data_IF_336272796099
#
_entry.id   IF_336272796099
#
_cell.length_a   1.000
_cell.length_b   1.000
_cell.length_c   1.000
_cell.angle_alpha   90.00
_cell.angle_beta   90.00
_cell.angle_gamma   90.00
#
_symmetry.space_group_name_H-M   'P 1'
#
loop_
_entity.id
_entity.type
_entity.pdbx_description
1 polymer ?
#
# COMPACT_ATOMS: atom_id res chain seq x y z
N UNK A 1 20.84 7.72 -49.80
CA UNK A 1 20.02 7.08 -49.06
C UNK A 1 19.88 7.57 -48.01
N UNK A 2 18.93 8.27 -47.93
CA UNK A 2 18.40 8.84 -46.22
C UNK A 2 17.87 8.14 -45.14
N UNK A 3 18.26 7.12 -44.33
CA UNK A 3 17.70 6.42 -43.63
C UNK A 3 16.47 7.40 -42.50
N UNK A 4 15.43 8.06 -43.24
CA UNK A 4 14.02 7.65 -42.22
C UNK A 4 13.89 7.43 -40.92
N UNK A 5 14.63 6.80 -39.97
CA UNK A 5 14.53 6.44 -38.47
C UNK A 5 13.22 7.27 -38.47
N UNK A 6 12.14 6.79 -38.51
CA UNK A 6 10.80 6.69 -37.36
C UNK A 6 10.94 7.07 -36.59
N UNK A 7 10.73 8.13 -35.94
CA UNK A 7 11.10 8.46 -34.15
C UNK A 7 9.59 7.94 -33.78
N UNK A 8 9.39 6.52 -33.22
CA UNK A 8 9.17 5.96 -32.26
C UNK A 8 9.35 6.56 -31.48
N UNK A 9 8.73 7.37 -30.37
CA UNK A 9 8.92 8.12 -29.16
C UNK A 9 9.38 6.48 -28.25
N UNK A 10 10.28 6.45 -27.80
CA UNK A 10 10.75 5.72 -26.73
C UNK A 10 10.02 6.07 -25.28
N UNK A 11 8.65 6.20 -25.23
CA UNK A 11 7.97 5.93 -24.30
C UNK A 11 8.23 4.71 -23.38
N UNK A 12 7.81 4.69 -22.04
CA UNK A 12 8.18 3.63 -20.90
C UNK A 12 6.68 3.02 -21.18
N UNK A 13 6.89 1.06 -21.61
CA UNK A 13 5.58 0.45 -21.39
C UNK A 13 4.97 0.57 -19.82
N UNK A 14 3.56 1.49 -20.02
CA UNK A 14 3.17 1.14 -18.59
C UNK A 14 2.95 -0.12 -18.19
N UNK A 15 3.09 -0.84 -16.75
CA UNK A 15 2.99 -2.12 -16.37
C UNK A 15 1.19 -1.74 -15.56
N UNK A 16 0.49 -3.08 -15.49
CA UNK A 16 -0.72 -2.84 -15.32
C UNK A 16 -0.70 -2.75 -13.49
N UNK A 17 -1.66 -2.17 -13.00
CA UNK A 17 -1.72 -1.38 -11.65
C UNK A 17 -1.96 -3.12 -10.98
N UNK A 18 -1.23 -3.51 -9.80
CA UNK A 18 -1.25 -4.27 -8.41
C UNK A 18 -1.91 -3.57 -7.41
N UNK A 19 -2.94 -3.85 -7.01
CA UNK A 19 -3.40 -3.33 -6.01
C UNK A 19 -2.94 -4.00 -4.12
N UNK A 20 -2.28 -3.34 -3.26
CA UNK A 20 -2.04 -3.76 -2.20
C UNK A 20 -2.52 -3.31 -0.80
N UNK A 21 -3.62 -4.62 -1.00
CA UNK A 21 -5.07 -4.45 0.52
C UNK A 21 -5.70 -3.41 0.10
N UNK A 22 -6.15 -2.84 -0.63
CA UNK A 22 -6.96 -1.55 -1.75
C UNK A 22 -6.49 -0.76 -0.27
N UNK A 23 -4.87 -0.52 -0.42
CA UNK A 23 -4.08 0.48 0.16
C UNK A 23 -3.72 1.40 -1.12
N UNK A 24 -2.28 0.78 -2.24
CA UNK A 24 -1.85 1.39 -2.97
C UNK A 24 -1.92 0.13 -4.09
N UNK A 25 -1.61 1.22 -5.00
CA UNK A 25 -0.87 0.17 -5.99
C UNK A 25 0.44 0.19 -6.98
N UNK A 26 1.02 -0.95 -7.08
CA UNK A 26 2.14 -1.06 -7.60
C UNK A 26 2.12 -0.86 -9.45
N UNK A 27 2.77 -0.68 -9.98
CA UNK A 27 2.78 -0.25 -11.50
C UNK A 27 2.35 0.92 -11.73
N UNK A 28 1.77 1.11 -13.38
CA UNK A 28 0.73 1.83 -13.87
C UNK A 28 1.34 3.52 -13.84
N UNK A 29 2.55 3.32 -13.92
CA UNK A 29 3.46 4.84 -13.86
C UNK A 29 3.56 5.25 -12.35
N UNK A 30 2.75 4.95 -11.49
CA UNK A 30 3.34 5.65 -9.89
C UNK A 30 4.39 5.28 -9.24
N UNK A 31 4.65 6.13 -8.23
CA UNK A 31 5.73 6.11 -7.39
C UNK A 31 6.26 5.09 -6.96
N UNK A 32 7.65 4.32 -7.37
CA UNK A 32 8.16 3.02 -6.50
C UNK A 32 7.12 2.94 -5.18
N UNK A 33 7.42 1.41 -4.81
CA UNK A 33 7.11 0.85 -3.94
C UNK A 33 8.35 0.53 -3.05
N UNK A 34 8.45 0.42 -1.98
CA UNK A 34 9.57 0.09 -0.88
C UNK A 34 9.20 -1.65 -0.55
N UNK A 35 10.00 -2.57 -0.73
CA UNK A 35 9.74 -4.11 -0.26
C UNK A 35 10.65 -4.39 0.32
N UNK A 36 11.09 -3.80 1.91
CA UNK A 36 11.92 -4.32 2.76
C UNK A 36 11.82 -4.49 4.16
N UNK A 37 12.95 -5.12 4.76
CA UNK A 37 12.85 -5.61 6.14
C UNK A 37 14.36 -6.34 5.79
N UNK A 38 14.78 -7.14 7.08
CA UNK A 38 16.10 -8.25 7.45
C UNK A 38 15.55 -9.56 6.34
N UNK A 39 16.69 -9.81 5.94
CA UNK A 39 16.68 -10.89 5.15
C UNK A 39 16.20 -12.56 5.67
N UNK A 40 16.39 -12.30 6.97
CA UNK A 40 15.15 -13.64 7.91
C UNK A 40 15.10 -12.91 9.55
N UNK A 41 13.98 -13.89 9.55
CA UNK A 41 13.92 -13.45 11.24
C UNK A 41 14.54 -13.69 12.22
N UNK A 42 15.58 -13.21 12.50
CA UNK A 42 16.35 -13.21 13.77
C UNK A 42 15.61 -13.42 15.20
N UNK A 43 15.04 -12.30 15.52
CA UNK A 43 14.22 -12.21 16.69
C UNK A 43 12.80 -11.73 16.37
N UNK A 44 12.01 -11.45 17.65
CA UNK A 44 11.19 -10.85 17.10
C UNK A 44 11.05 -9.46 17.56
N UNK A 45 11.58 -9.01 18.74
CA UNK A 45 12.24 -7.77 18.42
C UNK A 45 13.16 -6.90 18.00
N UNK A 46 13.89 -7.72 17.28
CA UNK A 46 14.30 -7.14 16.04
C UNK A 46 13.57 -7.29 15.02
N UNK A 47 13.06 -7.74 14.20
CA UNK A 47 12.01 -7.90 13.49
C UNK A 47 11.30 -6.19 13.53
N UNK A 48 10.03 -6.34 15.13
CA UNK A 48 9.80 -5.56 15.29
C UNK A 48 10.11 -3.93 15.12
N UNK A 49 11.12 -3.86 15.52
CA UNK A 49 12.55 -2.31 15.68
C UNK A 49 12.26 -2.28 14.13
N UNK A 50 12.91 -3.09 13.14
CA UNK A 50 12.92 -2.84 11.79
C UNK A 50 12.09 -2.31 11.18
N UNK A 51 11.12 -3.07 11.51
CA UNK A 51 9.56 -2.77 10.73
C UNK A 51 9.14 -1.39 11.39
N UNK A 52 9.12 -0.99 12.53
CA UNK A 52 8.58 0.14 13.34
C UNK A 52 9.44 1.41 12.20
N UNK A 53 11.00 1.39 12.55
CA UNK A 53 11.88 2.47 11.60
C UNK A 53 11.47 2.67 10.05
N UNK A 54 11.67 1.39 9.85
CA UNK A 54 11.11 1.62 7.91
C UNK A 54 9.78 2.19 7.72
N UNK A 55 9.24 1.79 8.40
CA UNK A 55 7.49 2.40 8.61
C UNK A 55 7.26 4.09 8.97
N UNK A 56 8.25 4.49 9.94
CA UNK A 56 8.44 5.99 9.97
C UNK A 56 8.99 6.09 8.53
N UNK A 57 9.82 5.66 8.35
CA UNK A 57 10.87 6.39 7.92
C UNK A 57 10.32 6.46 6.25
N UNK A 58 9.81 5.66 5.79
CA UNK A 58 8.81 5.76 4.71
C UNK A 58 7.61 6.48 4.68
N UNK A 59 6.67 6.71 5.64
CA UNK A 59 5.89 7.57 6.06
C UNK A 59 6.29 9.16 5.82
N UNK A 60 7.40 9.17 6.52
CA UNK A 60 8.03 10.74 6.13
C UNK A 60 8.19 11.25 4.44
N UNK A 61 9.22 10.09 4.17
CA UNK A 61 9.31 10.18 2.82
C UNK A 61 7.91 10.02 1.74
N UNK A 62 6.86 10.18 2.08
CA UNK A 62 6.19 9.66 0.93
C UNK A 62 5.61 9.11 0.11
N UNK A 63 6.44 7.59 0.35
CA UNK A 63 6.76 6.08 -0.07
C UNK A 63 6.17 5.03 0.38
N UNK A 64 5.55 4.63 0.04
CA UNK A 64 4.69 2.47 0.42
C UNK A 64 5.70 1.95 0.85
N UNK A 65 5.69 1.05 1.88
CA UNK A 65 6.05 -0.06 2.40
C UNK A 65 5.38 -1.34 2.47
N UNK A 66 6.08 -2.49 1.68
CA UNK A 66 5.60 -3.61 1.76
C UNK A 66 7.01 -4.14 3.22
N UNK A 67 6.22 -4.92 4.32
CA UNK A 67 7.24 -5.60 5.57
C UNK A 67 8.11 -6.98 4.57
N UNK A 68 9.43 -7.18 4.59
CA UNK A 68 9.60 -8.49 4.12
C UNK A 68 10.55 -8.92 5.04
N UNK A 69 10.19 -10.20 5.48
CA UNK A 69 11.42 -11.11 5.94
C UNK A 69 11.31 -12.64 5.80
N UNK A 70 11.98 -13.59 5.97
CA UNK A 70 12.36 -14.63 5.54
C UNK A 70 11.47 -15.39 6.77
N UNK A 71 10.31 -16.21 6.63
CA UNK A 71 10.88 -17.38 8.37
C UNK A 71 11.73 -18.63 8.00
N UNK A 72 11.97 -18.92 7.22
CA UNK A 72 12.99 -20.04 6.67
C UNK A 72 14.39 -19.73 5.82
N UNK A 73 15.33 -20.14 5.38
CA UNK A 73 16.11 -19.91 4.71
C UNK A 73 16.83 -21.49 4.46
N UNK A 74 15.97 -22.01 3.44
CA UNK A 74 15.64 -23.43 3.56
C UNK A 74 17.33 -23.66 2.00
N UNK A 75 17.99 -22.87 1.57
CA UNK A 75 18.71 -23.09 0.29
C UNK A 75 20.19 -22.45 1.06
N UNK A 76 20.54 -22.70 2.43
CA UNK A 76 21.47 -22.34 2.82
C UNK A 76 22.95 -23.47 2.45
N UNK A 77 23.80 -23.11 1.67
CA UNK A 77 25.27 -23.87 1.28
C UNK A 77 25.43 -25.01 2.83
N UNK A 78 25.46 -24.73 3.99
CA UNK A 78 25.54 -25.72 4.77
C UNK A 78 24.55 -26.07 5.79
N UNK A 79 23.87 -27.23 6.00
CA UNK A 79 23.19 -27.55 6.75
C UNK A 79 23.33 -27.55 8.50
N UNK A 80 24.38 -26.69 8.62
CA UNK A 80 24.56 -26.28 9.88
C UNK A 80 24.50 -24.64 10.66
N UNK A 81 24.05 -24.12 9.53
CA UNK A 81 24.07 -22.40 9.18
C UNK A 81 22.39 -22.50 9.48
N UNK A 82 22.26 -21.33 10.66
CA UNK A 82 21.17 -20.97 10.86
C UNK A 82 19.60 -20.56 10.03
N UNK A 83 18.86 -21.12 10.37
CA UNK A 83 17.60 -20.75 8.73
C UNK A 83 16.69 -19.90 9.47
N UNK A 84 16.53 -19.40 10.89
CA UNK A 84 15.34 -18.36 10.99
C UNK A 84 14.44 -18.75 12.14
N UNK A 85 13.66 -18.64 12.30
CA UNK A 85 12.36 -19.25 13.44
C UNK A 85 11.60 -20.22 12.97
N UNK A 86 11.84 -20.84 12.08
CA UNK A 86 10.82 -21.80 11.27
C UNK A 86 9.57 -20.84 10.85
N UNK A 87 8.74 -22.10 10.31
CA UNK A 87 7.50 -21.12 9.49
C UNK A 87 6.50 -20.53 10.73
N UNK A 88 6.10 -21.81 11.68
CA UNK A 88 4.94 -21.03 12.83
C UNK A 88 5.45 -19.91 13.63
N UNK A 89 6.51 -20.27 14.21
CA UNK A 89 7.15 -18.52 15.00
C UNK A 89 7.23 -17.18 14.41
N UNK A 90 7.95 -17.66 12.71
CA UNK A 90 7.68 -16.86 12.10
C UNK A 90 6.41 -16.19 11.77
N UNK A 91 5.70 -16.80 10.56
CA UNK A 91 4.16 -16.24 10.72
C UNK A 91 3.62 -15.48 11.60
N UNK A 92 3.58 -15.82 13.03
CA UNK A 92 3.13 -15.35 14.74
C UNK A 92 3.81 -13.81 14.60
N UNK A 93 4.79 -13.67 14.34
CA UNK A 93 5.87 -12.05 14.22
C UNK A 93 5.26 -11.52 13.42
N UNK A 94 5.47 -12.29 12.44
CA UNK A 94 4.84 -11.25 10.83
C UNK A 94 3.42 -11.01 11.11
N UNK A 95 2.54 -11.99 11.64
CA UNK A 95 1.13 -11.48 11.66
C UNK A 95 1.30 -10.07 12.63
N UNK A 96 2.25 -10.11 13.80
CA UNK A 96 2.48 -9.04 14.63
C UNK A 96 2.42 -8.13 14.01
N UNK A 97 3.94 -7.75 13.47
CA UNK A 97 3.80 -6.60 12.25
C UNK A 97 3.10 -6.56 11.53
N UNK A 98 2.16 -7.22 10.74
CA UNK A 98 0.91 -6.97 10.92
C UNK A 98 -0.42 -6.23 10.51
N UNK A 99 -0.25 -6.74 11.93
CA UNK A 99 -1.54 -5.73 13.16
C UNK A 99 -1.28 -4.67 13.59
N UNK A 100 0.43 -4.55 14.28
CA UNK A 100 0.61 -3.68 15.38
C UNK A 100 1.03 -2.42 14.66
N UNK A 101 1.53 -2.86 13.19
CA UNK A 101 2.64 -1.74 12.81
C UNK A 101 1.58 -1.32 11.19
N UNK A 102 0.29 -2.15 11.30
CA UNK A 102 -0.52 -2.13 9.99
C UNK A 102 0.08 -2.00 8.56
N UNK A 103 1.34 -2.88 8.43
CA UNK A 103 2.08 -3.32 7.49
C UNK A 103 1.68 -4.17 6.58
N UNK A 104 1.51 -3.94 5.05
CA UNK A 104 1.66 -5.44 4.63
C UNK A 104 2.70 -6.01 4.47
N UNK A 105 2.22 -7.51 4.69
CA UNK A 105 3.05 -8.22 4.38
C UNK A 105 4.10 -9.15 3.32
N UNK A 106 5.36 -9.68 3.16
CA UNK A 106 5.70 -10.44 1.85
C UNK A 106 6.70 -11.27 3.00
N UNK A 107 6.57 -12.58 2.35
CA UNK A 107 7.70 -14.00 3.11
C UNK A 107 7.43 -14.44 1.90
N UNK A 108 8.51 -15.46 1.40
CA UNK A 108 9.10 -16.57 0.52
C UNK A 108 8.91 -17.61 0.83
N UNK A 109 8.00 -18.75 -0.05
CA UNK A 109 7.56 -20.34 -0.08
C UNK A 109 8.48 -21.15 -0.70
N UNK A 110 8.87 -21.86 0.29
CA UNK A 110 10.15 -22.52 -0.30
C UNK A 110 9.57 -24.33 -0.68
N UNK A 111 7.89 -24.74 -0.74
CA UNK A 111 7.12 -26.06 -0.49
C UNK A 111 6.01 -25.64 -1.04
N UNK A 112 4.88 -26.71 -1.82
CA UNK A 112 3.88 -26.54 -2.14
C UNK A 112 2.98 -26.25 -1.15
N UNK A 113 3.33 -26.88 -0.24
CA UNK A 113 2.11 -26.95 0.74
C UNK A 113 2.17 -25.45 1.96
N UNK A 114 3.48 -24.94 1.98
CA UNK A 114 3.37 -23.99 2.39
C UNK A 114 2.46 -22.54 2.47
N UNK A 115 2.03 -22.42 0.50
CA UNK A 115 1.33 -21.37 0.12
C UNK A 115 0.13 -20.63 0.59
N UNK A 116 -0.54 -22.22 1.48
CA UNK A 116 -1.84 -22.09 1.95
C UNK A 116 -1.88 -21.39 3.34
N UNK A 117 -1.02 -21.75 4.64
CA UNK A 117 -0.60 -21.39 5.86
C UNK A 117 -0.02 -20.11 5.59
N UNK A 118 0.95 -19.51 4.52
CA UNK A 118 1.47 -18.71 4.70
C UNK A 118 0.40 -16.96 4.12
N UNK A 119 -0.19 -17.57 3.06
CA UNK A 119 -1.13 -16.68 2.66
C UNK A 119 -2.26 -16.35 3.72
N UNK A 120 -2.43 -17.12 4.77
CA UNK A 120 -3.29 -16.23 5.76
C UNK A 120 -3.11 -15.21 6.33
N UNK A 121 -1.82 -14.76 6.79
CA UNK A 121 -0.79 -13.86 7.59
C UNK A 121 -0.72 -12.98 6.19
N UNK A 122 0.70 -13.35 4.82
CA UNK A 122 1.13 -12.69 4.17
C UNK A 122 0.30 -12.07 3.11
N UNK A 123 0.24 -11.31 2.89
CA UNK A 123 -0.33 -10.15 1.13
C UNK A 123 0.27 -10.73 -0.19
N UNK A 124 1.73 -10.91 0.11
CA UNK A 124 2.34 -10.97 -1.00
C UNK A 124 3.22 -12.88 -0.84
N UNK A 125 3.38 -13.30 -1.28
CA UNK A 125 3.61 -14.46 -1.55
C UNK A 125 5.61 -14.52 -2.33
N UNK A 126 6.67 -14.78 -1.80
CA UNK A 126 7.42 -14.32 -3.00
C UNK A 126 8.23 -15.49 -3.10
N UNK A 127 8.34 -16.51 -4.58
CA UNK A 127 9.27 -17.20 -5.30
C UNK A 127 10.64 -17.45 -4.78
N UNK A 128 11.25 -18.28 -4.59
CA UNK A 128 12.40 -17.78 -4.80
C UNK A 128 12.94 -18.51 -6.07
N UNK A 129 14.51 -17.81 -6.33
CA UNK A 129 15.15 -17.33 -7.63
C UNK A 129 15.26 -19.21 -7.83
N UNK A 130 15.64 -20.25 -7.17
CA UNK A 130 15.92 -21.21 -7.75
C UNK A 130 14.82 -21.96 -7.69
N UNK A 131 13.58 -22.00 -7.22
CA UNK A 131 12.09 -22.20 -7.66
C UNK A 131 11.24 -21.50 -8.38
N UNK A 132 12.05 -20.72 -9.71
CA UNK A 132 11.30 -19.73 -10.27
C UNK A 132 10.33 -20.56 -11.36
N UNK A 133 10.87 -21.89 -11.39
CA UNK A 133 10.51 -22.63 -12.53
C UNK A 133 9.55 -24.18 -11.89
N UNK A 134 9.23 -24.01 -10.95
CA UNK A 134 8.68 -25.24 -9.94
C UNK A 134 7.68 -25.04 -10.05
N UNK A 135 6.25 -25.73 -11.03
CA UNK A 135 5.15 -26.05 -11.59
C UNK A 135 4.34 -26.07 -10.60
N UNK A 136 4.23 -26.70 -9.55
CA UNK A 136 3.67 -27.24 -8.40
C UNK A 136 3.50 -25.81 -7.22
N UNK A 137 4.71 -25.06 -7.23
CA UNK A 137 4.94 -24.41 -6.33
C UNK A 137 4.24 -23.11 -6.87
N UNK A 138 4.20 -22.94 -8.57
CA UNK A 138 3.38 -21.56 -8.86
C UNK A 138 2.15 -21.57 -8.82
N UNK A 139 1.65 -22.97 -9.03
CA UNK A 139 0.32 -23.45 -9.23
C UNK A 139 -0.21 -23.16 -7.84
N UNK A 140 -0.08 -23.79 -6.50
CA UNK A 140 -0.10 -23.39 -5.18
C UNK A 140 0.05 -22.12 -4.95
N UNK A 141 1.13 -21.16 -4.83
CA UNK A 141 1.14 -19.96 -4.78
C UNK A 141 -0.21 -19.01 -5.52
N UNK A 142 -0.15 -19.52 -6.96
CA UNK A 142 -1.63 -18.69 -7.56
C UNK A 142 -2.87 -19.41 -7.20
N UNK A 143 -3.08 -20.11 -6.42
CA UNK A 143 -4.18 -20.74 -5.86
C UNK A 143 -4.57 -19.70 -4.51
N UNK A 144 -3.74 -19.23 -4.01
CA UNK A 144 -3.66 -18.50 -3.39
C UNK A 144 -4.47 -17.40 -3.22
N UNK A 145 -4.77 -16.87 -4.57
CA UNK A 145 -5.08 -15.27 -5.14
C UNK A 145 -4.23 -14.27 -4.64
N UNK A 146 -3.13 -14.40 -3.42
CA UNK A 146 -2.29 -13.19 -2.95
C UNK A 146 -1.48 -12.91 -4.04
N UNK A 147 -0.65 -11.77 -4.15
CA UNK A 147 0.44 -11.59 -5.03
C UNK A 147 1.58 -11.97 -5.03
N UNK A 148 1.45 -12.79 -6.28
CA UNK A 148 2.91 -13.95 -6.64
C UNK A 148 4.44 -12.68 -6.84
N UNK A 149 5.14 -12.67 -6.25
CA UNK A 149 6.27 -11.90 -6.65
C UNK A 149 7.33 -12.76 -6.60
N UNK A 150 8.03 -12.81 -8.46
CA UNK A 150 8.82 -13.81 -8.83
C UNK A 150 9.88 -13.76 -8.94
N UNK A 151 11.31 -14.02 -8.12
CA UNK A 151 12.45 -13.23 -8.32
C UNK A 151 13.05 -14.79 -9.53
N UNK A 152 13.09 -13.87 -10.45
CA UNK A 152 13.94 -14.56 -12.13
C UNK A 152 15.43 -15.23 -11.14
N UNK A 153 15.50 -16.33 -11.59
CA UNK A 153 16.84 -17.60 -11.83
C UNK A 153 18.07 -16.52 -11.82
N UNK A 154 18.93 -17.01 -11.48
CA UNK A 154 19.91 -16.50 -11.94
C UNK A 154 20.64 -16.77 -13.45
N UNK A 155 19.89 -18.09 -13.56
CA UNK A 155 20.28 -18.78 -14.74
C UNK A 155 19.15 -18.98 -15.59
N UNK A 156 18.59 -17.96 -15.60
CA UNK A 156 16.94 -17.95 -17.09
C UNK A 156 17.23 -15.81 -16.92
N UNK A 157 16.64 -15.89 -18.58
CA UNK A 157 16.97 -14.79 -19.13
C UNK A 157 15.38 -14.01 -18.98
N UNK A 158 16.03 -13.05 -19.45
CA UNK A 158 14.26 -11.96 -19.25
C UNK A 158 13.09 -12.44 -19.43
N UNK A 159 13.08 -12.82 -20.56
CA UNK A 159 12.19 -13.39 -21.87
C UNK A 159 11.51 -15.00 -21.51
N UNK A 160 12.42 -15.34 -20.29
CA UNK A 160 11.63 -17.08 -19.98
C UNK A 160 10.85 -16.27 -18.88
N UNK A 161 10.94 -15.26 -18.18
CA UNK A 161 9.46 -15.13 -17.19
C UNK A 161 8.22 -15.35 -17.82
N UNK A 162 8.03 -15.11 -19.76
CA UNK A 162 7.21 -15.35 -19.93
C UNK A 162 6.33 -16.57 -19.74
N UNK A 163 6.72 -17.72 -19.31
CA UNK A 163 6.62 -19.09 -19.26
C UNK A 163 5.89 -19.05 -17.60
N UNK A 164 6.85 -18.23 -16.65
CA UNK A 164 6.40 -18.07 -15.18
C UNK A 164 5.25 -17.31 -15.11
N UNK A 165 4.91 -16.29 -15.97
CA UNK A 165 3.61 -15.44 -16.14
C UNK A 165 2.31 -16.39 -16.79
N UNK A 166 2.90 -16.92 -17.74
CA UNK A 166 1.68 -17.81 -18.05
C UNK A 166 1.34 -19.07 -17.05
N UNK A 167 2.14 -18.99 -15.98
CA UNK A 167 1.81 -21.17 -15.19
C UNK A 167 0.88 -20.01 -14.01
N UNK A 168 1.16 -18.85 -13.76
CA UNK A 168 0.09 -18.02 -12.82
C UNK A 168 -0.95 -17.94 -13.14
N UNK A 169 -0.99 -17.37 -14.68
CA UNK A 169 -2.24 -16.85 -15.01
C UNK A 169 -3.25 -17.62 -15.42
N UNK A 170 -2.55 -19.03 -16.62
CA UNK A 170 -3.28 -20.33 -16.22
C UNK A 170 -3.96 -20.81 -15.02
N UNK A 171 -3.55 -20.69 -14.15
CA UNK A 171 -3.65 -21.29 -12.76
C UNK A 171 -4.39 -20.06 -12.15
N UNK A 172 -5.25 -19.12 -12.44
CA UNK A 172 -5.96 -18.00 -12.17
C UNK A 172 -5.58 -16.70 -11.42
N UNK A 173 -4.06 -16.34 -11.47
CA UNK A 173 -3.71 -15.39 -10.66
C UNK A 173 -3.00 -14.77 -11.46
N UNK A 174 -3.76 -13.06 -11.70
CA UNK A 174 -3.01 -12.23 -12.34
C UNK A 174 -1.97 -11.22 -11.36
N UNK A 175 -2.09 -11.11 -10.26
CA UNK A 175 -1.29 -10.26 -9.37
C UNK A 175 -0.17 -10.73 -9.39
N UNK A 176 0.58 -10.49 -10.22
CA UNK A 176 2.02 -10.91 -10.82
C UNK A 176 2.99 -9.75 -10.53
N UNK A 177 4.23 -10.10 -9.52
CA UNK A 177 5.32 -9.21 -9.73
C UNK A 177 6.41 -10.11 -10.53
N UNK A 178 7.12 -9.26 -11.51
CA UNK A 178 8.32 -9.93 -11.56
C UNK A 178 9.99 -9.22 -11.19
N UNK A 179 10.57 -9.76 -10.56
CA UNK A 179 11.82 -9.34 -9.58
C UNK A 179 13.15 -10.02 -10.54
N UNK A 180 13.89 -8.87 -10.90
CA UNK A 180 15.30 -8.88 -11.03
C UNK A 180 16.40 -9.06 -10.19
N UNK A 181 16.97 -9.59 -9.98
CA UNK A 181 18.06 -10.18 -8.85
C UNK A 181 19.46 -10.19 -9.19
N UNK A 182 19.74 -9.90 -10.75
CA UNK A 182 20.85 -10.22 -11.48
C UNK A 182 21.11 -12.00 -12.04
N UNK A 183 21.68 -11.62 -13.01
CA UNK A 183 22.05 -13.03 -13.74
C UNK A 183 23.55 -13.38 -13.58
N UNK A 184 23.74 -14.82 -13.71
CA UNK A 184 25.20 -15.63 -13.25
C UNK A 184 26.39 -14.92 -14.34
N UNK A 185 27.69 -14.36 -14.07
CA UNK A 185 28.56 -13.67 -15.24
C UNK A 185 29.66 -14.44 -14.25
N UNK A 186 29.78 -15.66 -15.39
CA UNK A 186 30.97 -16.44 -15.27
C UNK A 186 30.87 -17.18 -13.61
N UNK A 187 31.89 -17.30 -12.36
CA UNK A 187 31.58 -18.30 -11.44
C UNK A 187 31.45 -17.24 -10.17
N UNK A 188 30.61 -17.60 -9.14
CA UNK A 188 31.02 -16.73 -8.06
C UNK A 188 29.99 -15.26 -8.03
N UNK A 189 29.96 -14.37 -9.49
CA UNK A 189 29.18 -13.28 -9.73
C UNK A 189 27.75 -13.05 -10.66
N UNK A 190 27.76 -11.89 -10.19
CA UNK A 190 26.01 -11.93 -10.97
C UNK A 190 26.52 -10.41 -11.81
N UNK A 191 25.61 -9.85 -12.45
CA UNK A 191 25.15 -8.90 -13.15
C UNK A 191 23.99 -8.70 -13.62
N UNK A 192 23.79 -7.21 -13.29
CA UNK A 192 22.18 -6.67 -14.16
C UNK A 192 22.48 -6.38 -15.35
N UNK A 193 21.48 -6.92 -16.30
CA UNK A 193 21.72 -6.18 -17.43
C UNK A 193 20.15 -5.27 -17.51
N UNK A 194 20.24 -4.23 -17.52
CA UNK A 194 19.59 -3.51 -17.30
C UNK A 194 17.81 -3.25 -18.53
N UNK A 195 18.39 -3.95 -19.88
CA UNK A 195 17.57 -4.43 -21.11
C UNK A 195 17.00 -4.97 -20.31
N UNK A 196 17.00 -5.55 -19.12
CA UNK A 196 16.28 -7.05 -19.21
C UNK A 196 14.72 -6.83 -18.03
N UNK A 197 15.31 -5.53 -17.41
CA UNK A 197 13.99 -5.06 -16.88
C UNK A 197 13.07 -4.43 -17.80
N UNK A 198 13.51 -3.62 -19.12
CA UNK A 198 12.68 -3.27 -19.97
C UNK A 198 11.71 -4.43 -20.92
N UNK A 199 12.40 -5.52 -20.50
CA UNK A 199 12.14 -6.86 -21.56
C UNK A 199 10.91 -7.70 -20.62
N UNK A 200 10.98 -7.65 -19.32
CA UNK A 200 10.04 -7.90 -18.24
C UNK A 200 8.92 -7.64 -18.06
N UNK A 201 9.11 -5.96 -18.16
CA UNK A 201 8.10 -4.91 -18.40
C UNK A 201 7.35 -5.18 -19.81
N UNK A 202 7.71 -5.59 -20.33
CA UNK A 202 6.74 -5.34 -21.84
C UNK A 202 5.76 -6.29 -21.72
N UNK A 203 5.59 -7.19 -20.86
CA UNK A 203 4.94 -8.27 -20.60
C UNK A 203 3.56 -7.69 -19.80
N UNK A 204 3.47 -6.22 -19.12
CA UNK A 204 2.74 -5.65 -18.79
C UNK A 204 2.86 -5.70 -17.19
N UNK A 205 3.38 -6.19 -16.65
CA UNK A 205 3.19 -6.56 -14.71
C UNK A 205 4.22 -5.81 -14.35
N UNK A 206 4.18 -5.47 -12.97
CA UNK A 206 4.96 -4.88 -12.49
C UNK A 206 6.59 -5.13 -12.50
N UNK A 207 7.37 -4.63 -12.39
CA UNK A 207 8.81 -5.32 -12.09
C UNK A 207 9.19 -4.61 -11.27
N UNK A 208 10.25 -5.27 -10.12
CA UNK A 208 11.10 -4.92 -8.98
C UNK A 208 12.46 -5.64 -9.55
N UNK A 209 12.87 -4.74 -8.66
CA UNK A 209 14.43 -4.70 -8.64
C UNK A 209 14.86 -5.10 -7.45
N UNK A 210 15.46 -6.18 -7.09
CA UNK A 210 15.95 -6.66 -5.75
C UNK A 210 17.73 -6.27 -5.76
N UNK A 211 17.84 -5.00 -4.85
CA UNK A 211 19.05 -4.23 -5.60
C UNK A 211 20.30 -5.19 -4.62
N UNK A 212 19.35 -5.21 -3.10
CA UNK A 212 20.60 -6.49 -2.44
C UNK A 212 20.71 -7.80 -2.79
N UNK A 213 20.30 -8.61 -3.21
CA UNK A 213 20.62 -9.57 -4.03
C UNK A 213 21.33 -9.86 -5.43
N UNK A 214 21.41 -8.89 -6.01
CA UNK A 214 21.73 -7.98 -7.47
C UNK A 214 23.06 -7.82 -6.57
N UNK A 215 24.01 -7.47 -5.59
CA UNK A 215 25.14 -7.54 -5.41
C UNK A 215 26.03 -8.61 -4.96
N UNK A 216 25.08 -9.70 -4.63
CA UNK A 216 25.69 -10.64 -4.12
C UNK A 216 26.89 -11.64 -5.09
N UNK A 217 27.41 -12.12 -4.39
CA UNK A 217 28.64 -12.71 -5.04
C UNK A 217 28.37 -14.34 -4.40
N UNK A 218 27.74 -15.42 -4.95
CA UNK A 218 26.98 -16.37 -4.25
C UNK A 218 28.36 -17.10 -4.73
N UNK A 219 28.51 -18.13 -3.11
CA UNK A 219 29.72 -18.98 -3.05
C UNK A 219 31.16 -18.56 -2.93
N UNK A 220 31.17 -17.29 -2.91
CA UNK A 220 32.59 -16.34 -3.25
C UNK A 220 33.52 -16.49 -1.75
N UNK A 221 32.98 -17.13 -0.77
CA UNK A 221 33.25 -17.41 0.66
C UNK A 221 33.30 -18.50 1.14
N UNK A 222 33.15 -19.41 0.01
CA UNK A 222 33.27 -20.78 0.33
C UNK A 222 31.88 -21.36 1.02
N UNK A 223 32.01 -21.38 2.12
CA UNK A 223 30.47 -21.93 2.68
C UNK A 223 29.57 -20.92 3.14
N UNK A 224 29.83 -19.65 2.73
CA UNK A 224 28.93 -18.65 2.61
C UNK A 224 28.92 -17.77 1.71
N UNK A 225 27.22 -17.32 0.86
CA UNK A 225 27.43 -15.92 0.13
C UNK A 225 28.11 -15.40 0.59
N UNK A 226 29.09 -14.30 0.06
CA UNK A 226 29.59 -12.94 -0.13
C UNK A 226 28.94 -11.84 -0.78
N UNK A 227 29.25 -10.23 -0.74
CA UNK A 227 28.42 -9.42 -1.16
C UNK A 227 28.93 -8.08 -1.72
N UNK A 228 28.21 -7.06 -2.08
CA UNK A 228 29.15 -5.59 -1.78
C UNK A 228 28.22 -4.95 -1.36
N UNK A 229 27.30 -4.57 -0.49
CA UNK A 229 26.67 -3.66 -0.15
C UNK A 229 26.47 -2.41 -0.47
N UNK A 230 27.66 -1.56 -0.26
CA UNK A 230 28.17 -0.13 -1.34
C UNK A 230 27.58 -0.61 -2.74
N UNK A 231 27.95 -1.36 -3.73
CA UNK A 231 27.12 -1.00 -4.65
C UNK A 231 25.34 -1.14 -4.90
N UNK A 232 24.67 -1.11 -3.41
CA UNK A 232 23.28 -1.26 -3.72
C UNK A 232 22.69 -0.23 -3.93
N UNK A 233 23.69 1.01 -3.31
CA UNK A 233 22.90 2.50 -4.15
C UNK A 233 23.03 2.91 -5.13
N UNK A 234 24.09 2.34 -5.91
CA UNK A 234 24.15 2.40 -7.33
C UNK A 234 23.17 1.74 -8.34
N UNK A 235 23.46 0.32 -7.68
CA UNK A 235 22.38 -0.49 -8.65
C UNK A 235 20.89 0.07 -8.46
N UNK A 236 20.33 0.62 -7.33
CA UNK A 236 18.93 0.81 -7.01
C UNK A 236 18.71 2.07 -8.02
N UNK A 237 19.63 3.29 -7.79
CA UNK A 237 19.63 4.12 -8.70
C UNK A 237 19.60 3.71 -10.38
N UNK A 238 20.38 2.77 -10.85
CA UNK A 238 20.42 2.56 -12.16
C UNK A 238 18.99 2.13 -12.56
N UNK A 239 17.95 1.30 -11.46
CA UNK A 239 16.74 0.33 -12.09
C UNK A 239 16.23 1.76 -12.11
N UNK A 240 16.29 2.35 -10.87
CA UNK A 240 15.43 3.45 -10.87
C UNK A 240 14.75 4.62 -12.21
N UNK A 241 16.16 4.72 -12.54
CA UNK A 241 15.93 5.28 -13.86
C UNK A 241 15.58 4.60 -15.31
N UNK A 242 15.57 3.15 -14.88
CA UNK A 242 14.74 2.19 -16.42
C UNK A 242 13.88 2.30 -15.82
N UNK A 243 12.43 2.70 -14.67
CA UNK A 243 12.00 3.02 -14.36
C UNK A 243 11.02 1.90 -13.77
N UNK A 244 11.58 1.29 -13.14
CA UNK A 244 10.94 0.14 -12.21
C UNK A 244 9.60 0.56 -11.35
N UNK A 245 8.67 -0.31 -11.01
CA UNK A 245 7.69 -0.54 -10.16
C UNK A 245 7.75 -0.08 -8.80
N UNK A 246 8.89 -1.35 -7.91
CA UNK A 246 9.63 -1.13 -6.45
C UNK A 246 10.55 -1.94 -6.67
N UNK A 247 11.21 -1.64 -5.89
CA UNK A 247 12.13 -1.69 -5.03
C UNK A 247 12.63 -2.82 -3.88
N UNK A 248 12.94 -3.89 -4.11
CA UNK A 248 13.51 -4.84 -3.03
C UNK A 248 14.21 -4.21 -2.59
N UNK A 249 15.06 -4.42 -1.06
CA UNK A 249 16.34 -4.14 -0.15
C UNK A 249 16.06 -4.88 1.29
N UNK A 250 17.32 -5.52 1.55
CA UNK A 250 17.21 -6.32 2.74
C UNK A 250 18.16 -5.27 3.71
N UNK A 251 17.21 -4.90 4.87
CA UNK A 251 17.54 -4.03 6.19
C UNK A 251 18.10 -4.63 7.22
N UNK A 252 19.40 -4.20 7.94
CA UNK A 252 19.56 -4.65 9.26
C UNK A 252 19.80 -3.60 10.05
N UNK A 253 19.89 -3.50 11.58
CA UNK A 253 20.48 -2.91 12.39
C UNK A 253 22.02 -2.95 12.33
N UNK A 254 22.57 -4.14 11.92
CA UNK A 254 24.02 -4.84 12.08
C UNK A 254 24.36 -5.75 11.03
N UNK A 255 24.52 -5.44 9.99
CA UNK A 255 24.69 -6.43 8.54
C UNK A 255 25.82 -7.21 9.21
N UNK A 256 26.54 -6.73 10.03
CA UNK A 256 28.49 -7.63 9.89
C UNK A 256 27.54 -8.68 10.37
N UNK A 257 27.17 -8.55 11.80
CA UNK A 257 26.59 -10.10 12.63
C UNK A 257 25.35 -10.47 12.17
N UNK A 258 24.70 -10.16 11.03
CA UNK A 258 23.28 -10.50 10.22
C UNK A 258 23.83 -12.01 10.15
N UNK A 259 23.11 -13.00 10.48
CA UNK A 259 23.26 -14.51 10.77
C UNK A 259 22.86 -15.18 9.01
N UNK A 260 22.38 -13.92 7.80
CA UNK A 260 22.14 -14.54 6.46
C UNK A 260 22.32 -13.41 5.73
N UNK A 261 22.98 -13.44 4.72
CA UNK A 261 23.40 -12.43 3.41
C UNK A 261 23.83 -11.47 4.14
N UNK A 262 24.39 -11.02 5.22
CA UNK A 262 24.77 -9.68 5.95
C UNK A 262 25.88 -8.66 4.93
N UNK A 263 26.35 -9.54 4.67
CA UNK A 263 27.44 -8.70 3.13
C UNK A 263 26.62 -7.58 2.35
N UNK A 264 25.48 -7.93 2.19
CA UNK A 264 24.69 -7.44 0.94
C UNK A 264 23.15 -6.65 1.78
N UNK A 265 23.27 -6.86 3.19
CA UNK A 265 22.61 -6.08 3.65
C UNK A 265 22.67 -4.19 3.93
N UNK A 266 21.86 -3.56 3.38
CA UNK A 266 21.79 -2.08 3.86
C UNK A 266 21.86 -1.84 5.41
N UNK A 267 22.63 -1.01 6.31
CA UNK A 267 22.10 -0.66 7.63
C UNK A 267 21.55 0.08 7.40
N UNK A 268 20.29 -0.39 8.76
CA UNK A 268 19.21 0.75 8.99
C UNK A 268 19.33 2.26 8.97
N UNK A 269 20.14 2.53 9.48
CA UNK A 269 21.04 4.22 10.13
C UNK A 269 20.82 4.75 8.63
N UNK A 270 20.97 3.92 7.34
CA UNK A 270 21.81 4.55 5.98
C UNK A 270 20.53 4.30 4.86
N UNK A 271 19.52 3.41 5.43
CA UNK A 271 18.65 3.46 4.19
C UNK A 271 17.73 4.75 3.96
N UNK A 272 17.38 5.70 4.91
CA UNK A 272 17.25 6.66 4.66
C UNK A 272 17.62 7.57 3.81
N UNK A 273 18.49 8.08 3.65
CA UNK A 273 19.54 8.60 2.70
C UNK A 273 19.15 8.12 1.66
N UNK A 274 19.77 6.76 1.27
CA UNK A 274 19.36 6.35 0.13
C UNK A 274 18.03 6.28 -0.88
N UNK A 275 17.02 6.38 0.45
CA UNK A 275 15.93 6.54 -0.20
C UNK A 275 15.32 7.63 -1.02
N UNK A 276 16.28 9.08 -0.04
CA UNK A 276 15.98 10.26 -0.69
C UNK A 276 16.72 10.47 -1.96
N UNK A 277 17.31 9.70 -2.61
CA UNK A 277 18.36 9.80 -3.83
C UNK A 277 17.07 8.81 -4.29
N UNK A 278 16.90 7.98 -4.42
CA UNK A 278 16.25 7.02 -5.31
C UNK A 278 14.96 7.72 -5.92
N UNK A 279 13.85 8.58 -4.61
CA UNK A 279 12.76 9.22 -4.72
C UNK A 279 12.78 10.47 -5.69
N UNK A 280 14.41 10.96 -5.77
CA UNK A 280 14.11 11.95 -6.60
C UNK A 280 14.64 11.50 -7.87
N UNK A 281 15.19 10.21 -8.08
CA UNK A 281 15.61 9.68 -9.54
C UNK A 281 13.86 8.95 -9.96
N UNK A 282 13.48 8.49 -9.24
CA UNK A 282 11.65 7.98 -9.82
C UNK A 282 11.15 9.16 -10.29
N UNK A 283 10.93 10.35 -9.08
CA UNK A 283 9.77 11.33 -9.58
C UNK A 283 10.39 12.25 -11.01
N UNK A 284 12.13 12.14 -11.55
CA UNK A 284 12.49 12.65 -12.47
C UNK A 284 11.99 11.87 -13.75
N UNK A 285 11.77 10.56 -13.47
CA UNK A 285 11.39 9.50 -14.45
C UNK A 285 10.13 9.38 -14.86
N UNK A 286 9.73 9.06 -13.45
CA UNK A 286 7.45 9.20 -13.75
C UNK A 286 7.20 10.44 -13.83
N UNK A 287 7.60 11.58 -13.92
CA UNK A 287 7.07 12.96 -14.04
C UNK A 287 6.47 13.51 -12.90
N UNK A 288 6.62 13.13 -12.04
CA UNK A 288 5.81 13.35 -10.40
C UNK A 288 6.83 14.71 -9.73
N UNK A 289 6.24 15.94 -10.69
CA UNK A 289 7.36 17.84 -10.29
C UNK A 289 6.77 18.04 -8.88
N UNK A 290 6.20 17.25 -8.39
CA UNK A 290 6.09 18.44 -7.22
C UNK A 290 6.96 17.98 -5.47
N UNK A 291 7.66 17.07 -5.95
CA UNK A 291 8.40 16.65 -4.62
C UNK A 291 9.82 17.07 -3.91
N UNK A 292 10.28 18.47 -4.43
CA UNK A 292 11.56 18.66 -4.71
C UNK A 292 11.46 20.26 -3.81
N UNK A 293 11.40 19.76 -2.85
CA UNK A 293 11.58 20.99 -1.47
C UNK A 293 11.86 20.53 -0.03
N UNK A 294 12.97 20.30 0.56
CA UNK A 294 13.33 20.64 1.79
C UNK A 294 12.67 21.72 2.69
N UNK A 295 11.93 22.17 3.50
CA UNK A 295 12.10 23.36 3.83
C UNK A 295 11.09 24.43 3.38
N UNK A 296 9.56 24.70 4.38
CA UNK A 296 8.89 26.24 4.47
C UNK A 296 7.83 26.02 2.85
N UNK A 297 6.59 26.23 3.61
CA UNK A 297 5.52 26.85 3.06
C UNK A 297 4.42 25.83 2.23
N UNK A 298 3.31 25.95 2.67
CA UNK A 298 2.00 26.19 2.30
C UNK A 298 1.94 25.81 0.79
N UNK A 299 0.98 25.02 0.56
CA UNK A 299 0.66 24.51 -0.66
C UNK A 299 -0.68 24.99 -0.77
N UNK A 300 -0.80 25.64 -2.18
CA UNK A 300 -1.62 26.79 -3.32
C UNK A 300 -1.70 25.51 -4.21
N UNK A 301 -3.15 25.63 -3.88
CA UNK A 301 -3.76 24.30 -5.17
C UNK A 301 -3.08 24.60 -6.54
N UNK A 302 -2.32 23.47 -7.46
CA UNK A 302 -2.85 23.73 -9.04
C UNK A 302 -2.73 22.11 -9.97
N UNK A 303 -3.84 21.51 -9.67
CA UNK A 303 -4.27 20.70 -11.02
C UNK A 303 -2.69 19.97 -11.62
N UNK A 304 -2.84 18.26 -11.86
CA UNK A 304 -3.05 17.68 -12.97
C UNK A 304 -4.03 16.55 -12.98
N UNK A 305 -4.56 16.01 -13.33
CA UNK A 305 -5.53 14.61 -13.32
C UNK A 305 -5.03 14.01 -14.27
N UNK A 306 -4.81 12.78 -14.61
CA UNK A 306 -5.31 12.09 -16.04
C UNK A 306 -5.00 10.18 -15.59
N UNK A 307 -6.47 9.96 -14.89
CA UNK A 307 -7.48 8.94 -15.71
C UNK A 307 -6.73 7.16 -15.45
N UNK A 308 -7.86 6.66 -14.56
CA UNK A 308 -7.76 5.18 -14.56
C UNK A 308 -6.96 4.53 -13.23
N UNK A 309 -7.97 4.46 -11.74
CA UNK A 309 -9.14 4.07 -11.68
C UNK A 309 -9.63 4.08 -10.39
N UNK A 310 -9.63 5.48 -9.24
CA UNK A 310 -10.07 4.83 -7.48
C UNK A 310 -11.46 4.38 -7.98
N UNK A 311 -11.85 3.27 -6.46
CA UNK A 311 -13.27 2.61 -6.39
C UNK A 311 -13.83 4.12 -6.43
N UNK A 312 -14.87 4.09 -7.10
CA UNK A 312 -16.20 5.17 -7.31
C UNK A 312 -16.33 5.63 -5.89
N UNK A 313 -16.77 6.35 -5.16
CA UNK A 313 -17.91 6.48 -3.95
C UNK A 313 -19.26 5.94 -4.33
N UNK A 314 -19.82 4.73 -3.31
CA UNK A 314 -21.12 4.23 -3.80
C UNK A 314 -21.90 4.67 -2.34
N UNK A 315 -20.79 5.19 -0.87
CA UNK A 315 -21.45 4.91 -0.22
C UNK A 315 -21.54 6.17 0.85
N UNK A 316 -22.30 7.45 1.48
CA UNK A 316 -21.40 8.59 2.20
C UNK A 316 -22.05 8.19 3.47
N UNK A 317 -21.13 7.77 4.65
CA UNK A 317 -21.96 7.66 6.24
C UNK A 317 -21.38 9.64 6.61
N UNK A 318 -22.21 9.84 7.58
CA UNK A 318 -21.75 10.54 8.17
C UNK A 318 -22.24 10.33 9.81
N UNK A 319 -21.43 11.13 10.91
CA UNK A 319 -21.53 11.53 12.17
C UNK A 319 -22.54 11.96 12.60
N UNK A 320 -23.25 12.44 13.43
CA UNK A 320 -24.01 13.89 13.66
C UNK A 320 -23.54 14.75 14.85
N UNK A 321 -22.90 14.65 15.94
CA UNK A 321 -22.38 15.54 16.53
C UNK A 321 -21.07 15.83 16.67
N UNK A 322 -20.42 16.91 16.63
CA UNK A 322 -19.49 17.85 15.76
C UNK A 322 -19.20 17.70 14.69
N UNK A 323 -20.38 17.25 13.43
CA UNK A 323 -20.23 17.22 11.77
C UNK A 323 -21.67 17.78 11.24
N UNK A 324 -22.61 17.28 11.82
CA UNK A 324 -23.76 17.61 11.06
C UNK A 324 -24.56 18.84 11.88
N UNK A 325 -23.77 18.82 13.57
CA UNK A 325 -24.28 19.75 14.67
C UNK A 325 -22.84 20.25 14.91
N UNK A 326 -22.98 21.80 15.46
CA UNK A 326 -21.84 22.28 16.00
C UNK A 326 -21.20 21.76 17.54
N UNK A 327 -21.38 20.41 17.84
CA UNK A 327 -20.92 19.49 19.19
C UNK A 327 -21.77 20.95 20.06
N UNK A 328 -22.76 21.57 19.91
CA UNK A 328 -23.58 22.47 20.60
C UNK A 328 -24.75 21.65 21.60
N UNK A 329 -25.41 21.50 22.74
CA UNK A 329 -26.42 21.38 23.14
C UNK A 329 -26.80 22.58 23.99
N UNK A 330 -28.53 22.28 23.56
CA UNK A 330 -29.00 23.80 24.44
C UNK A 330 -30.41 22.74 25.34
N UNK A 331 -30.35 22.66 26.76
CA UNK A 331 -30.84 22.35 27.49
C UNK A 331 -31.77 23.67 28.20
N UNK A 332 -33.56 23.30 28.19
CA UNK A 332 -33.76 24.27 28.81
C UNK A 332 -34.68 23.69 30.16
N UNK A 333 -35.29 24.20 30.83
CA UNK A 333 -35.20 24.18 32.47
C UNK A 333 -36.91 23.59 32.44
N UNK A 334 -37.32 23.07 31.83
CA UNK A 334 -38.28 22.21 31.84
C UNK A 334 -37.80 20.96 30.85
N UNK A 335 -36.18 20.79 30.93
CA UNK A 335 -35.93 19.44 29.89
C UNK A 335 -36.12 18.86 28.73
N UNK A 336 -36.00 20.20 27.72
CA UNK A 336 -36.46 20.00 26.52
C UNK A 336 -34.76 19.71 26.15
N UNK A 337 -34.19 19.26 25.02
CA UNK A 337 -32.94 19.18 24.22
C UNK A 337 -33.43 19.87 22.92
N UNK A 338 -32.15 20.98 22.55
CA UNK A 338 -32.44 21.44 20.83
C UNK A 338 -30.48 21.29 20.37
N UNK A 339 -30.64 20.76 19.62
CA UNK A 339 -29.42 21.24 18.65
C UNK A 339 -29.88 21.52 17.35
N UNK A 340 -28.89 22.36 17.00
CA UNK A 340 -28.64 22.83 15.23
C UNK A 340 -28.02 22.24 14.37
N UNK A 341 -29.53 21.82 13.05
CA UNK A 341 -28.68 21.57 12.36
C UNK A 341 -28.23 22.07 10.94
N UNK A 342 -27.15 22.27 10.29
CA UNK A 342 -26.62 22.93 9.13
C UNK A 342 -27.58 22.50 7.66
N UNK A 343 -28.81 23.27 7.11
CA UNK A 343 -29.07 23.28 6.40
C UNK A 343 -28.37 22.95 4.83
N UNK A 344 -27.32 24.18 4.68
CA UNK A 344 -26.43 23.28 3.64
C UNK A 344 -25.99 21.95 3.66
N UNK A 345 -25.45 21.36 4.43
CA UNK A 345 -25.55 19.61 4.62
C UNK A 345 -26.35 18.83 3.92
N UNK A 346 -27.25 19.47 4.75
CA UNK A 346 -28.61 19.23 3.94
C UNK A 346 -28.75 18.66 2.45
N UNK A 347 -28.35 20.12 1.89
CA UNK A 347 -28.38 20.26 0.64
C UNK A 347 -27.49 19.01 0.18
N UNK A 348 -26.33 19.38 0.76
CA UNK A 348 -25.01 18.11 0.05
C UNK A 348 -25.20 16.90 -0.10
N UNK A 349 -26.52 16.34 1.04
CA UNK A 349 -26.78 15.11 1.35
C UNK A 349 -27.43 14.88 -0.27
N UNK A 350 -28.76 15.97 -0.25
CA UNK A 350 -29.54 16.07 -1.14
C UNK A 350 -28.57 15.36 -2.87
N UNK A 351 -27.42 16.07 -2.81
CA UNK A 351 -27.19 16.53 -4.78
C UNK A 351 -26.58 15.24 -4.79
N UNK A 352 -25.52 14.46 -3.40
CA UNK A 352 -24.92 13.47 -3.52
C UNK A 352 -26.13 12.27 -4.22
N UNK A 353 -27.26 12.19 -3.05
CA UNK A 353 -28.28 11.26 -3.77
C UNK A 353 -28.54 11.20 -5.22
N UNK A 354 -28.51 12.09 -5.47
CA UNK A 354 -29.04 12.12 -7.16
C UNK A 354 -28.12 11.83 -7.64
N UNK A 355 -26.80 11.67 -7.38
CA UNK A 355 -25.94 10.91 -8.65
C UNK A 355 -25.92 9.72 -7.83
N UNK A 356 -26.92 8.96 -7.24
CA UNK A 356 -26.93 7.49 -6.92
C UNK A 356 -26.34 7.17 -6.27
N UNK A 357 -25.72 7.93 -5.16
CA UNK A 357 -24.86 7.38 -3.97
C UNK A 357 -25.09 7.44 -3.23
N UNK A 358 -25.59 6.39 -2.21
CA UNK A 358 -26.58 5.82 -0.99
C UNK A 358 -25.75 7.02 0.06
N UNK A 359 -26.53 7.03 1.23
CA UNK A 359 -26.26 8.06 2.14
C UNK A 359 -26.80 7.70 3.76
N UNK A 360 -26.22 7.71 4.32
CA UNK A 360 -26.24 7.38 5.88
C UNK A 360 -25.90 8.28 7.24
N UNK A 361 -26.52 7.79 7.95
CA UNK A 361 -25.99 8.39 9.52
C UNK A 361 -25.43 7.29 10.67
N UNK A 362 -24.46 7.53 11.03
CA UNK A 362 -24.13 6.48 12.08
C UNK A 362 -23.46 7.23 12.95
N UNK A 363 -24.07 7.27 14.39
CA UNK A 363 -23.80 7.86 15.51
C UNK A 363 -23.91 7.33 17.07
N UNK A 364 -23.29 7.55 17.67
CA UNK A 364 -23.78 7.40 19.25
C UNK A 364 -25.00 7.86 20.11
N UNK A 365 -25.54 9.26 19.21
CA UNK A 365 -26.39 9.60 20.05
C UNK A 365 -27.96 8.95 19.50
N UNK A 366 -28.74 8.52 20.58
CA UNK A 366 -30.04 7.53 20.15
C UNK A 366 -31.14 8.62 20.40
N UNK A 367 -31.37 9.49 19.54
CA UNK A 367 -32.80 10.58 19.91
C UNK A 367 -33.76 10.62 18.78
N UNK A 368 -35.46 11.39 19.15
CA UNK A 368 -36.00 11.49 18.20
C UNK A 368 -36.09 12.57 17.07
N UNK A 369 -34.74 13.09 17.37
CA UNK A 369 -34.45 14.54 16.88
C UNK A 369 -33.73 14.14 15.30
N UNK A 370 -32.46 13.08 15.47
CA UNK A 370 -31.66 12.35 14.85
C UNK A 370 -32.57 11.67 13.76
N UNK A 371 -33.66 10.84 13.97
CA UNK A 371 -34.15 9.99 13.26
C UNK A 371 -35.22 11.31 12.55
N UNK A 372 -35.96 12.22 13.23
CA UNK A 372 -36.97 13.11 12.45
C UNK A 372 -36.03 14.16 11.42
N UNK A 373 -34.50 14.43 11.20
CA UNK A 373 -33.36 14.45 10.23
C UNK A 373 -33.42 13.37 9.18
N UNK A 374 -32.97 12.27 9.99
CA UNK A 374 -32.95 11.20 8.58
C UNK A 374 -33.77 11.21 8.29
N UNK A 375 -35.02 11.14 8.51
CA UNK A 375 -36.51 11.08 7.43
C UNK A 375 -36.65 12.29 6.79
N UNK A 376 -36.47 13.66 7.16
CA UNK A 376 -36.01 14.83 6.64
C UNK A 376 -35.58 14.74 5.37
N UNK A 377 -34.30 14.20 5.44
CA UNK A 377 -33.01 13.85 4.50
C UNK A 377 -33.59 12.94 3.82
N UNK A 378 -34.26 12.03 4.22
CA UNK A 378 -34.46 10.85 2.98
C UNK A 378 -33.43 10.05 3.00
N UNK A 379 -32.29 9.88 3.91
CA UNK A 379 -31.03 9.03 4.02
C UNK A 379 -31.83 7.62 4.04
N UNK A 380 -30.79 6.73 3.19
CA UNK A 380 -31.10 5.40 3.23
C UNK A 380 -30.66 4.42 4.87
N UNK A 381 -29.59 4.92 4.95
CA UNK A 381 -29.31 4.21 6.64
C UNK A 381 -29.43 5.22 7.34
N UNK A 382 -29.27 4.49 8.91
CA UNK A 382 -29.66 5.42 10.04
C UNK A 382 -29.50 4.32 11.22
N UNK A 383 -28.39 3.80 12.23
CA UNK A 383 -27.75 3.30 12.70
C UNK A 383 -27.51 4.29 14.13
N UNK A 384 -28.15 4.51 15.27
CA UNK A 384 -28.25 5.29 16.30
C UNK A 384 -27.89 4.33 17.67
N UNK A 385 -27.32 5.27 18.62
CA UNK A 385 -27.02 4.26 19.92
C UNK A 385 -25.22 3.69 19.80
N UNK A 386 -24.59 3.65 18.72
CA UNK A 386 -23.39 2.89 18.35
C UNK A 386 -22.27 3.64 19.28
N UNK A 387 -21.69 2.77 20.38
CA UNK A 387 -20.39 3.26 20.80
C UNK A 387 -19.22 2.76 20.40
N UNK A 388 -17.87 2.88 20.74
CA UNK A 388 -16.88 2.44 20.38
C UNK A 388 -16.69 1.10 19.92
N UNK A 389 -15.98 1.13 18.60
CA UNK A 389 -16.35 -0.09 17.25
C UNK A 389 -17.46 -0.36 17.14
N UNK A 390 -18.70 -0.28 17.74
CA UNK A 390 -19.75 -0.40 16.46
C UNK A 390 -20.12 0.15 15.32
N UNK A 391 -19.35 1.83 15.28
CA UNK A 391 -19.71 2.50 14.17
C UNK A 391 -19.02 1.40 12.91
N UNK A 392 -17.91 1.50 12.69
CA UNK A 392 -17.57 0.20 11.81
C UNK A 392 -18.16 -0.96 11.63
N UNK A 393 -18.73 -1.83 12.79
CA UNK A 393 -19.45 -3.31 12.65
C UNK A 393 -20.83 -2.38 11.57
N UNK A 394 -21.76 -1.29 12.14
CA UNK A 394 -22.26 -0.85 11.41
C UNK A 394 -22.05 -0.16 9.76
N UNK A 395 -21.14 -0.08 9.31
CA UNK A 395 -20.37 0.31 8.20
C UNK A 395 -20.57 -0.52 7.57
N UNK A 396 -19.55 -1.99 7.88
CA UNK A 396 -19.77 -3.18 7.43
C UNK A 396 -20.60 -3.66 7.09
N UNK A 397 -22.03 -3.89 8.25
CA UNK A 397 -22.96 -4.25 7.75
C UNK A 397 -23.72 -3.48 6.72
N UNK A 398 -24.06 -2.79 6.13
CA UNK A 398 -24.18 -1.72 4.69
C UNK A 398 -23.52 -2.27 4.07
N UNK A 399 -21.95 -2.03 4.14
CA UNK A 399 -21.43 -2.68 2.90
C UNK A 399 -21.92 -4.31 2.42
N UNK A 400 -22.00 -5.27 3.42
CA UNK A 400 -22.41 -6.20 2.83
C UNK A 400 -24.29 -6.47 2.34
N UNK A 401 -25.09 -5.19 2.43
CA UNK A 401 -25.88 -5.77 1.97
C UNK A 401 -26.33 -4.57 0.70
N UNK A 402 -25.29 -3.76 0.17
CA UNK A 402 -24.79 -3.59 -1.07
C UNK A 402 -23.92 -3.55 -1.95
N UNK A 403 -23.31 -5.18 -1.29
CA UNK A 403 -22.19 -5.42 -2.42
C UNK A 403 -21.07 -4.94 -2.30
N UNK A 404 -20.71 -3.86 -1.47
CA UNK A 404 -19.35 -2.68 -1.29
C UNK A 404 -18.91 -3.20 -0.35
N UNK A 405 -17.42 -2.63 -0.40
CA UNK A 405 -16.65 -2.64 0.59
C UNK A 405 -16.39 -1.16 0.73
N UNK A 406 -15.76 -1.11 2.28
CA UNK A 406 -15.63 -0.39 2.77
C UNK A 406 -14.40 0.75 1.97
N UNK A 407 -13.46 0.55 1.24
CA UNK A 407 -12.82 1.01 -0.21
C UNK A 407 -13.94 1.98 -0.89
N UNK A 408 -15.51 1.62 -0.80
CA UNK A 408 -15.91 2.24 -1.80
C UNK A 408 -16.85 3.58 -1.02
N UNK A 409 -17.17 3.31 0.69
CA UNK A 409 -17.48 4.47 1.26
C UNK A 409 -16.84 5.94 1.71
N UNK A 410 -17.38 6.61 1.63
CA UNK A 410 -16.73 8.16 2.38
C UNK A 410 -17.43 7.84 3.68
N UNK A 411 -16.75 8.73 4.60
CA UNK A 411 -17.48 8.98 5.88
C UNK A 411 -16.41 10.44 6.23
N UNK A 412 -17.67 11.38 6.96
CA UNK A 412 -17.18 12.63 7.42
C UNK A 412 -17.12 12.08 9.41
N UNK A 413 -16.50 12.36 10.11
CA UNK A 413 -16.17 12.47 11.95
C UNK A 413 -15.29 13.11 12.44
N UNK A 414 -15.76 13.59 13.65
CA UNK A 414 -14.78 14.29 14.31
C UNK A 414 -14.44 14.10 15.40
N UNK A 415 -14.66 13.23 16.44
CA UNK A 415 -14.55 12.78 17.50
C UNK A 415 -13.44 10.87 17.83
N UNK A 416 -12.90 10.55 18.62
CA UNK A 416 -12.26 9.59 18.79
C UNK A 416 -13.31 8.05 18.61
N UNK A 417 -14.37 8.37 18.83
CA UNK A 417 -15.60 7.09 18.57
C UNK A 417 -15.41 6.92 17.33
N UNK A 418 -14.93 7.85 16.25
CA UNK A 418 -14.90 7.80 14.90
C UNK A 418 -13.68 7.30 14.38
N UNK A 419 -12.33 7.07 15.18
CA UNK A 419 -11.14 6.68 14.78
C UNK A 419 -11.41 5.52 13.75
N UNK A 420 -11.81 4.42 14.31
CA UNK A 420 -11.57 3.48 13.70
C UNK A 420 -12.04 2.85 12.47
N UNK A 421 -13.62 3.73 12.14
CA UNK A 421 -13.85 3.75 11.23
C UNK A 421 -13.44 4.50 10.24
N UNK A 422 -12.83 6.15 10.32
CA UNK A 422 -12.51 6.95 9.27
C UNK A 422 -10.99 6.38 9.27
N UNK A 423 -10.52 5.13 9.77
CA UNK A 423 -9.14 4.81 9.94
C UNK A 423 -8.92 3.93 8.84
N UNK A 424 -10.34 2.95 8.20
CA UNK A 424 -10.50 2.00 7.43
C UNK A 424 -11.63 2.26 6.42
N UNK A 425 -11.85 3.23 5.90
CA UNK A 425 -13.14 3.91 4.25
C UNK A 425 -12.21 4.48 3.73
N UNK A 426 -12.84 4.51 2.14
CA UNK A 426 -11.58 4.75 1.07
C UNK A 426 -11.72 6.20 1.12
N UNK A 427 -13.00 7.28 1.54
CA UNK A 427 -12.14 8.59 2.28
C UNK A 427 -12.78 8.58 2.96
N UNK A 428 -12.12 9.51 4.11
CA UNK A 428 -12.12 9.61 5.30
C UNK A 428 -11.92 11.45 5.07
N UNK A 429 -13.17 12.31 6.17
CA UNK A 429 -13.10 13.34 6.16
C UNK A 429 -13.23 14.20 7.85
N UNK A 430 -12.48 15.27 8.19
CA UNK A 430 -12.71 15.63 9.19
C UNK A 430 -13.15 17.17 9.02
N UNK A 431 -14.25 17.53 10.60
CA UNK A 431 -14.26 18.90 10.08
C UNK A 431 -12.97 19.50 10.77
N UNK A 432 -12.92 21.06 10.48
CA UNK A 432 -11.49 21.86 10.85
C UNK A 432 -11.44 21.94 12.48
N UNK A 433 -12.48 21.66 13.24
CA UNK A 433 -12.55 21.82 14.74
C UNK A 433 -12.62 19.92 15.55
N UNK A 434 -12.38 19.47 14.68
CA UNK A 434 -12.05 17.90 14.99
C UNK A 434 -11.06 17.88 15.67
N UNK A 435 -10.80 16.69 16.85
CA UNK A 435 -9.85 16.14 17.83
C UNK A 435 -8.71 16.05 16.92
N UNK A 436 -7.33 16.19 18.00
CA UNK A 436 -6.18 16.39 16.94
C UNK A 436 -5.69 14.89 16.43
N UNK A 437 -6.23 14.14 17.16
CA UNK A 437 -6.10 12.56 17.08
C UNK A 437 -6.94 12.49 15.92
N UNK A 438 -8.04 13.21 15.28
CA UNK A 438 -8.71 12.52 13.92
C UNK A 438 -7.64 13.36 12.77
N UNK A 439 -7.32 14.75 12.84
CA UNK A 439 -6.65 14.79 12.64
C UNK A 439 -5.30 14.72 11.48
N UNK A 440 -4.89 14.08 12.92
CA UNK A 440 -3.72 12.41 12.41
C UNK A 440 -3.55 11.66 11.73
N UNK A 441 -5.18 11.51 11.69
CA UNK A 441 -5.64 9.80 10.78
C UNK A 441 -4.35 10.08 9.43
N UNK A 442 -3.78 9.37 8.66
CA UNK A 442 -3.19 9.21 7.42
C UNK A 442 -4.09 9.53 6.60
N UNK A 443 -3.96 9.94 5.65
CA UNK A 443 -4.99 10.41 4.61
C UNK A 443 -6.31 11.17 4.61
N UNK A 444 -6.32 11.40 5.72
CA UNK A 444 -8.02 12.40 6.03
C UNK A 444 -7.78 13.68 5.90
N UNK A 445 -9.34 13.67 4.76
CA UNK A 445 -9.32 15.37 4.20
C UNK A 445 -9.63 16.39 5.71
N UNK A 446 -8.84 17.47 6.13
CA UNK A 446 -9.02 18.15 6.90
C UNK A 446 -9.74 19.50 5.65
N UNK A 447 -11.36 19.55 6.48
CA UNK A 447 -12.68 20.44 6.12
C UNK A 447 -11.73 21.52 6.62
N UNK A 448 -12.31 22.75 5.77
CA UNK A 448 -12.24 24.12 6.25
C UNK A 448 -13.22 24.92 6.90
N UNK A 449 -14.33 24.39 7.08
CA UNK A 449 -15.95 24.96 7.55
C UNK A 449 -15.69 23.64 8.95
N UNK A 450 -16.48 24.06 9.77
CA UNK A 450 -16.09 23.09 11.13
C UNK A 450 -17.62 22.48 10.78
N UNK A 451 -17.80 21.18 12.27
CA UNK A 451 -19.20 21.17 12.33
C UNK A 451 -20.30 21.85 12.42
N UNK A 452 -21.16 21.39 11.81
CA UNK A 452 -22.86 22.62 11.84
C UNK A 452 -22.47 23.46 11.16
N UNK A 453 -21.54 23.64 10.59
CA UNK A 453 -21.97 24.87 9.34
C UNK A 453 -21.43 24.83 8.18
N UNK A 454 -21.23 24.05 7.99
CA UNK A 454 -21.18 23.10 6.21
C UNK A 454 -20.38 21.87 5.73
N UNK A 455 -19.16 21.53 7.28
CA UNK A 455 -18.40 20.62 6.50
C UNK A 455 -18.98 19.69 5.75
N UNK A 456 -20.28 18.92 5.73
CA UNK A 456 -20.64 17.88 5.10
C UNK A 456 -20.79 18.46 3.47
N UNK A 457 -21.48 19.79 3.88
CA UNK A 457 -21.52 20.86 2.08
C UNK A 457 -20.42 20.37 1.17
N UNK A 458 -19.38 21.13 1.86
CA UNK A 458 -17.75 21.17 1.24
C UNK A 458 -17.49 20.07 1.13
N UNK A 459 -17.30 19.05 2.24
CA UNK A 459 -16.91 17.15 1.06
C UNK A 459 -18.00 17.09 0.32
N UNK A 460 -19.33 16.70 0.80
CA UNK A 460 -20.36 16.65 -0.92
C UNK A 460 -19.47 17.26 -2.12
N UNK A 461 -19.23 18.33 -1.93
CA UNK A 461 -18.84 19.01 -3.53
C UNK A 461 -17.35 18.55 -3.85
N UNK A 462 -17.31 18.09 -2.61
CA UNK A 462 -15.37 17.77 -3.61
C UNK A 462 -15.85 16.30 -3.98
N UNK A 463 -16.42 15.39 -3.70
CA UNK A 463 -16.85 14.28 -3.83
C UNK A 463 -17.69 14.26 -5.51
N UNK A 464 -18.67 15.23 -5.53
CA UNK A 464 -19.03 16.03 -6.96
C UNK A 464 -18.56 16.50 -7.86
N UNK A 465 -17.58 17.30 -7.44
CA UNK A 465 -16.51 17.81 -8.75
C UNK A 465 -15.48 16.31 -8.94
N UNK A 466 -15.44 15.32 -8.67
CA UNK A 466 -14.63 14.26 -8.69
C UNK A 466 -15.32 13.69 -10.13
N UNK A 467 -16.86 13.29 -9.41
CA UNK A 467 -17.74 12.48 -10.37
C UNK A 467 -17.96 13.53 -11.56
N UNK A 468 -18.14 14.83 -11.45
CA UNK A 468 -18.79 15.24 -12.78
C UNK A 468 -17.52 15.67 -14.09
N UNK A 469 -16.12 15.76 -13.53
CA UNK A 469 -14.83 15.82 -14.41
C UNK A 469 -14.45 14.12 -14.72
N UNK A 470 -15.51 13.47 -14.99
CA UNK A 470 -15.69 12.31 -15.43
C UNK A 470 -16.10 12.46 -16.70
N UNK A 471 -17.04 13.09 -17.19
CA UNK A 471 -18.05 13.11 -17.81
C UNK A 471 -18.10 13.93 -19.31
N UNK A 472 -17.10 15.00 -19.11
CA UNK A 472 -16.43 15.74 -20.35
C UNK A 472 -15.88 15.46 -20.92
N UNK A 473 -15.32 14.39 -21.59
CA UNK A 473 -13.98 14.30 -22.61
C UNK A 473 -14.85 13.44 -23.58
#
# INVERSE_FOLDING_TARGET
MSLCFSKKEISMTTTRKVNVQNRFDIGGNNRFVLIAGPCAIESEEMTMQVAAELKQICLDLGIHLIFKSSFDKANRSSVKAPRGLGMERGLQILQRVKTELQLPIVTDVHESWQCAPVAEVADMLQIPAFLSRQTDLLIAAAKTGKIVNVKKGQFMAPWDMKNVIDKLRDSGNENILLCERGSCFGYNNLVVDMTGLVEMRSYGFPVVFDATHAVQKPGGQGTSTGGNREMVPYLMRAALAVGVDAIFAEVHPDPDHAFSDGPNQIYLSKIREILEEAIAIDDLIKGNKDARKPGNKEIQNSELRTQNSEPRIKLLLTDVDGVLTDAGMYYSENGDEIKKFNTHDGMGLQLIQQKGIKTGIITSEDTKMVERRFKKLKLDYLYQGKREGEKLASALEICKKEGITLANVAYVGDDVNCLELLSNVGLAACPANALEAIKQIPGIIQLNKKGGEGCVREFTEMILKQINGVSEQ
#
